data_IF_339897840266
#
_entry.id   IF_339897840266
#
_cell.length_a   1.000
_cell.length_b   1.000
_cell.length_c   1.000
_cell.angle_alpha   90.00
_cell.angle_beta   90.00
_cell.angle_gamma   90.00
#
_symmetry.space_group_name_H-M   'P 1'
#
loop_
_entity.id
_entity.type
_entity.pdbx_description
1 polymer ?
#
# COMPACT_ATOMS: atom_id res chain seq x y z
N UNK A 1 14.43 -12.35 8.02
CA UNK A 1 14.06 -12.11 7.25
C UNK A 1 12.96 -12.50 6.37
N UNK A 2 11.85 -12.56 6.01
CA UNK A 2 10.50 -12.79 5.18
C UNK A 2 11.33 -13.15 3.50
N UNK A 3 11.32 -14.08 3.23
CA UNK A 3 11.97 -14.65 1.84
C UNK A 3 10.46 -14.88 0.51
N UNK A 4 10.76 -14.11 -0.55
CA UNK A 4 10.03 -14.18 -1.80
C UNK A 4 10.09 -16.28 -1.71
N UNK A 5 8.85 -16.85 -2.20
CA UNK A 5 8.84 -17.92 -2.22
C UNK A 5 9.72 -18.45 -3.56
N UNK A 6 9.78 -18.13 -4.64
CA UNK A 6 10.07 -17.91 -5.72
C UNK A 6 12.11 -17.92 -5.53
N UNK A 7 12.54 -17.44 -4.01
CA UNK A 7 13.36 -17.52 -3.58
C UNK A 7 13.99 -18.39 -2.59
N UNK A 8 13.06 -18.91 -2.50
CA UNK A 8 13.39 -19.97 -1.16
C UNK A 8 13.49 -21.30 -1.99
N UNK A 9 14.59 -22.39 -1.23
CA UNK A 9 14.79 -23.59 -1.78
C UNK A 9 14.00 -24.35 -1.13
N UNK A 10 12.43 -24.60 -0.84
CA UNK A 10 11.61 -25.45 -0.54
C UNK A 10 10.60 -25.55 -1.45
N UNK A 11 9.94 -26.99 -1.27
CA UNK A 11 9.07 -27.88 -2.00
C UNK A 11 7.33 -27.21 -1.68
N UNK A 12 7.55 -26.12 -2.56
CA UNK A 12 5.87 -25.39 -2.04
C UNK A 12 6.32 -24.18 -1.69
N UNK A 13 5.45 -24.62 0.14
CA UNK A 13 5.63 -23.61 1.04
C UNK A 13 6.07 -23.96 2.30
N UNK A 14 6.91 -22.51 3.14
CA UNK A 14 7.11 -23.33 4.02
C UNK A 14 7.43 -21.94 5.26
N UNK A 15 7.59 -21.82 6.94
CA UNK A 15 7.44 -20.84 7.68
C UNK A 15 8.31 -19.97 7.32
N UNK A 16 9.04 -19.86 6.47
CA UNK A 16 10.16 -18.85 6.01
C UNK A 16 9.70 -17.98 4.70
N UNK A 17 8.94 -18.72 4.34
CA UNK A 17 8.31 -17.78 2.98
C UNK A 17 6.64 -17.29 2.81
N UNK A 18 6.02 -18.11 3.34
CA UNK A 18 4.37 -18.11 3.26
C UNK A 18 4.02 -18.30 4.91
N UNK A 19 2.99 -17.27 5.49
CA UNK A 19 2.31 -17.57 6.26
C UNK A 19 1.00 -18.24 5.95
N UNK A 20 0.39 -19.18 7.05
CA UNK A 20 -0.86 -19.56 6.51
C UNK A 20 -1.86 -19.34 7.89
N UNK A 21 -2.66 -18.88 7.22
CA UNK A 21 -3.98 -17.88 8.01
C UNK A 21 -5.39 -18.90 7.77
N UNK A 22 -5.92 -20.06 8.73
CA UNK A 22 -7.27 -20.51 8.80
C UNK A 22 -8.22 -19.56 9.24
N UNK A 23 -9.61 -19.93 8.61
CA UNK A 23 -10.96 -19.23 8.74
C UNK A 23 -11.91 -20.34 9.13
N UNK A 24 -12.50 -20.52 10.21
CA UNK A 24 -13.35 -21.20 10.01
C UNK A 24 -14.77 -20.63 10.79
N UNK A 25 -16.35 -20.32 10.08
CA UNK A 25 -16.82 -19.63 11.00
C UNK A 25 -18.15 -20.46 10.05
N UNK A 26 -19.02 -20.80 11.50
CA UNK A 26 -20.79 -21.80 11.08
C UNK A 26 -21.30 -20.66 11.63
N UNK A 27 -22.38 -20.23 10.33
CA UNK A 27 -23.95 -19.72 11.65
C UNK A 27 -25.29 -20.81 11.74
N UNK A 28 -25.10 -20.65 13.28
CA UNK A 28 -25.73 -21.75 13.95
C UNK A 28 -27.12 -20.58 14.34
N UNK A 29 -27.89 -19.53 14.74
CA UNK A 29 -28.36 -18.39 15.06
C UNK A 29 -29.35 -18.21 13.70
N UNK A 30 -30.27 -17.79 13.36
CA UNK A 30 -31.62 -17.03 12.98
C UNK A 30 -31.31 -15.58 12.21
N UNK A 31 -30.63 -15.32 12.54
CA UNK A 31 -29.42 -14.19 12.80
C UNK A 31 -28.85 -13.83 11.72
N UNK A 32 -28.51 -12.73 10.71
CA UNK A 32 -27.28 -12.77 9.87
C UNK A 32 -25.87 -12.34 10.88
N UNK A 33 -25.22 -13.50 10.02
CA UNK A 33 -23.91 -13.60 10.80
C UNK A 33 -22.61 -12.64 9.92
N UNK A 34 -22.12 -11.76 10.64
CA UNK A 34 -21.05 -11.32 9.82
C UNK A 34 -19.65 -12.14 10.22
N UNK A 35 -18.84 -12.17 9.21
CA UNK A 35 -17.38 -12.95 9.82
C UNK A 35 -16.70 -11.51 9.13
N UNK A 36 -15.14 -11.38 10.12
CA UNK A 36 -14.52 -10.34 10.36
C UNK A 36 -12.91 -11.01 9.98
N UNK A 37 -12.23 -9.81 9.72
CA UNK A 37 -11.25 -9.94 9.81
C UNK A 37 -10.34 -10.63 11.09
N UNK A 38 -11.21 -10.58 11.51
CA UNK A 38 -10.38 -10.59 13.34
C UNK A 38 -10.68 -12.31 13.41
N UNK A 39 -11.10 -12.94 12.56
CA UNK A 39 -11.67 -14.22 12.94
C UNK A 39 -10.70 -15.23 12.32
N UNK A 40 -9.80 -14.63 11.73
CA UNK A 40 -8.67 -15.13 10.86
C UNK A 40 -7.76 -15.54 11.84
N UNK A 41 -7.83 -17.18 12.08
CA UNK A 41 -6.60 -17.07 13.31
C UNK A 41 -4.86 -17.66 12.29
N UNK A 42 -4.09 -16.99 12.40
CA UNK A 42 -2.88 -17.07 12.36
C UNK A 42 -2.08 -18.18 12.67
N UNK A 43 -1.35 -18.75 11.91
CA UNK A 43 -0.34 -20.06 12.42
C UNK A 43 0.32 -19.42 13.24
N UNK A 44 0.77 -20.67 14.80
CA UNK A 44 2.16 -19.87 15.50
C UNK A 44 3.20 -20.42 14.75
N UNK A 45 3.67 -21.22 14.28
CA UNK A 45 4.84 -21.55 13.68
C UNK A 45 5.19 -20.93 12.55
N UNK A 46 5.02 -18.96 12.62
CA UNK A 46 5.70 -18.15 11.70
C UNK A 46 7.37 -17.75 12.47
N UNK A 47 7.94 -17.68 11.29
CA UNK A 47 9.17 -17.14 11.09
C UNK A 47 9.56 -15.88 12.28
N UNK A 48 8.25 -14.60 12.05
CA UNK A 48 8.16 -13.77 12.49
C UNK A 48 6.53 -13.37 12.81
N UNK A 49 7.02 -13.29 14.53
CA UNK A 49 5.52 -13.23 15.07
C UNK A 49 4.61 -11.51 14.56
N UNK A 50 5.49 -10.98 14.04
CA UNK A 50 4.42 -9.40 13.43
C UNK A 50 4.37 -9.49 12.15
N UNK A 51 4.22 -10.22 11.69
CA UNK A 51 4.09 -10.78 10.17
C UNK A 51 2.93 -11.69 10.12
N UNK A 52 2.21 -11.39 9.32
CA UNK A 52 0.84 -12.18 8.60
C UNK A 52 -0.05 -11.84 9.75
N UNK A 53 -0.24 -10.95 10.90
CA UNK A 53 -1.47 -10.63 11.61
C UNK A 53 -2.67 -9.62 10.95
N UNK A 54 -3.75 -10.00 10.62
CA UNK A 54 -4.92 -8.86 9.82
C UNK A 54 -4.29 -7.47 10.96
N UNK A 55 -4.47 -6.07 10.10
CA UNK A 55 -4.61 -5.25 10.27
C UNK A 55 -6.29 -4.61 10.60
N UNK A 56 -6.15 -4.44 11.85
CA UNK A 56 -7.29 -3.98 12.23
C UNK A 56 -7.04 -2.42 13.01
N UNK A 57 -7.91 -1.57 12.02
CA UNK A 57 -8.07 -0.15 11.95
C UNK A 57 -9.51 0.33 12.67
N UNK A 58 -10.19 -0.49 12.72
CA UNK A 58 -11.88 0.57 13.28
C UNK A 58 -11.89 -0.01 14.38
N UNK A 59 -12.44 1.63 15.31
CA UNK A 59 -12.79 1.45 16.64
C UNK A 59 -13.20 0.21 17.84
N UNK A 60 -14.00 -0.45 16.36
CA UNK A 60 -14.94 -1.80 17.59
C UNK A 60 -13.73 -2.89 17.53
N UNK A 61 -12.44 -3.05 16.82
CA UNK A 61 -11.13 -3.65 16.82
C UNK A 61 -12.21 -5.30 16.30
N UNK A 62 -12.90 -5.22 15.08
CA UNK A 62 -13.25 -6.12 14.45
C UNK A 62 -12.60 -6.39 13.22
N UNK A 63 -11.84 -5.40 12.48
CA UNK A 63 -11.45 -5.45 11.05
C UNK A 63 -12.59 -5.73 10.33
N UNK A 64 -12.01 -5.50 8.32
CA UNK A 64 -12.91 -5.59 7.52
C UNK A 64 -13.95 -6.65 7.14
N UNK A 65 -14.50 -6.64 7.28
CA UNK A 65 -15.82 -7.63 6.75
C UNK A 65 -15.24 -8.43 5.70
N UNK A 66 -15.22 -9.95 5.90
CA UNK A 66 -15.13 -10.89 4.87
C UNK A 66 -16.52 -11.32 3.82
N UNK A 67 -17.64 -11.80 4.88
CA UNK A 67 -18.19 -12.50 4.26
C UNK A 67 -19.54 -12.10 5.79
N UNK A 68 -20.85 -12.15 4.51
CA UNK A 68 -21.73 -12.36 5.76
C UNK A 68 -22.83 -13.73 5.82
N UNK A 69 -23.24 -14.83 6.35
CA UNK A 69 -23.75 -16.20 6.73
C UNK A 69 -24.78 -15.63 7.00
N UNK A 70 -25.66 -16.95 6.50
CA UNK A 70 -27.37 -17.08 7.12
C UNK A 70 -27.05 -18.34 7.53
N UNK A 71 -28.13 -18.54 8.16
CA UNK A 71 -28.38 -20.22 9.35
C UNK A 71 -28.49 -21.11 8.25
N UNK A 72 -27.55 -22.16 9.00
CA UNK A 72 -26.71 -23.38 8.42
C UNK A 72 -25.62 -22.89 7.31
N UNK A 73 -25.12 -22.07 6.96
CA UNK A 73 -23.90 -21.70 6.29
C UNK A 73 -22.53 -21.76 6.98
N UNK A 74 -21.50 -22.74 6.67
CA UNK A 74 -20.21 -22.65 6.61
C UNK A 74 -18.80 -22.25 5.81
N UNK A 75 -18.18 -21.59 6.28
CA UNK A 75 -16.94 -20.97 5.78
C UNK A 75 -16.06 -21.65 6.37
N UNK A 76 -15.10 -22.53 5.59
CA UNK A 76 -13.78 -23.04 5.79
C UNK A 76 -12.88 -22.77 4.81
N UNK A 77 -12.15 -21.96 5.50
CA UNK A 77 -10.66 -22.14 4.22
C UNK A 77 -9.33 -21.83 4.95
N UNK A 78 -8.50 -22.29 4.01
CA UNK A 78 -6.91 -21.87 4.37
C UNK A 78 -6.30 -20.98 3.43
N UNK A 79 -5.75 -20.08 3.92
CA UNK A 79 -5.25 -18.83 3.19
C UNK A 79 -3.67 -19.20 3.47
N UNK A 80 -2.96 -18.50 2.62
CA UNK A 80 -1.48 -19.02 2.29
C UNK A 80 -1.23 -17.17 2.33
N UNK A 81 -0.52 -16.30 2.87
CA UNK A 81 0.18 -15.00 2.70
C UNK A 81 1.65 -15.16 2.21
N UNK A 82 1.52 -14.70 0.87
CA UNK A 82 2.97 -14.68 0.84
C UNK A 82 3.37 -13.14 0.20
N UNK A 83 4.69 -13.13 0.29
CA UNK A 83 5.63 -11.52 0.34
C UNK A 83 5.20 -11.51 -0.80
N UNK A 84 4.69 -10.46 -1.61
CA UNK A 84 4.76 -9.64 -3.13
C UNK A 84 5.29 -8.22 -3.53
N UNK A 85 4.84 -7.84 -4.84
CA UNK A 85 5.03 -6.58 -4.46
C UNK A 85 3.98 -5.87 -5.52
N UNK A 86 3.76 -4.59 -5.31
CA UNK A 86 2.34 -3.73 -6.01
C UNK A 86 2.20 -4.15 -7.44
N UNK A 87 3.68 -4.26 -7.73
CA UNK A 87 3.18 -4.29 -9.46
C UNK A 87 3.36 -5.42 -10.20
N UNK A 88 3.41 -7.03 -9.41
CA UNK A 88 2.71 -7.99 -9.73
C UNK A 88 0.96 -7.74 -9.33
N UNK A 89 0.85 -7.46 -8.44
CA UNK A 89 -0.66 -7.17 -8.35
C UNK A 89 -1.41 -6.11 -7.28
N UNK A 90 -2.06 -4.99 -7.27
CA UNK A 90 -2.32 -4.01 -6.52
C UNK A 90 -2.79 -3.82 -5.10
N UNK A 91 -2.72 -5.79 -4.64
CA UNK A 91 -3.02 -5.80 -3.49
C UNK A 91 -1.96 -6.03 -2.67
N UNK A 92 -0.83 -6.10 -2.83
CA UNK A 92 0.53 -5.59 -2.20
C UNK A 92 1.12 -4.28 -2.47
N UNK A 93 0.19 -3.45 -2.77
CA UNK A 93 0.35 -1.68 -2.49
C UNK A 93 0.38 -1.53 -0.70
N UNK A 94 1.50 -1.02 0.03
CA UNK A 94 0.92 -0.64 1.52
C UNK A 94 0.39 1.08 0.81
N UNK A 95 0.42 1.95 0.33
CA UNK A 95 0.31 3.33 0.38
C UNK A 95 -1.34 3.25 -0.81
N UNK A 96 -1.80 4.18 -0.07
CA UNK A 96 -3.29 4.26 -0.16
C UNK A 96 -3.15 5.09 -1.75
N UNK A 97 -2.53 6.78 -1.19
CA UNK A 97 -2.73 7.36 -1.76
C UNK A 97 -1.02 8.17 -1.72
N UNK A 98 -0.40 9.27 -2.89
CA UNK A 98 0.41 9.63 -2.74
C UNK A 98 0.50 11.18 -3.43
N UNK A 99 0.17 12.45 -2.34
CA UNK A 99 0.00 13.60 -3.01
C UNK A 99 1.11 14.20 -3.00
N UNK A 100 1.38 14.47 -4.73
CA UNK A 100 2.67 15.82 -5.09
C UNK A 100 2.37 16.46 -5.62
N UNK A 101 3.26 17.80 -5.45
CA UNK A 101 3.30 18.78 -5.74
C UNK A 101 4.30 19.45 -5.49
N UNK A 102 4.67 20.39 -6.59
CA UNK A 102 5.95 21.23 -6.39
C UNK A 102 5.65 22.47 -7.10
N UNK A 103 6.59 23.66 -6.83
CA UNK A 103 6.19 25.02 -7.94
C UNK A 103 4.77 25.58 -7.43
N UNK A 104 4.29 25.64 -6.42
CA UNK A 104 2.46 26.15 -6.04
C UNK A 104 2.52 27.56 -6.39
N UNK A 105 3.14 28.22 -7.65
CA UNK A 105 3.14 29.16 -7.91
C UNK A 105 2.97 29.40 -9.43
N UNK A 106 3.62 28.23 -9.89
CA UNK A 106 3.80 28.31 -11.30
C UNK A 106 5.42 29.66 -12.00
N UNK A 107 6.15 29.18 -10.85
CA UNK A 107 7.50 30.09 -11.51
C UNK A 107 8.20 29.75 -12.61
N UNK A 108 7.88 28.49 -12.61
CA UNK A 108 8.56 27.66 -13.69
C UNK A 108 7.68 27.40 -15.01
N UNK A 109 6.75 28.01 -14.76
CA UNK A 109 5.63 27.89 -16.39
C UNK A 109 5.19 26.53 -16.27
N UNK A 110 5.54 25.43 -15.86
CA UNK A 110 5.48 24.15 -16.04
C UNK A 110 4.04 23.63 -16.88
N UNK A 111 3.13 24.55 -16.04
CA UNK A 111 1.89 24.48 -16.20
C UNK A 111 1.14 25.56 -17.35
N UNK A 112 0.47 25.45 -18.05
CA UNK A 112 -0.73 26.99 -18.63
C UNK A 112 -2.33 26.60 -17.84
N UNK A 113 -2.31 27.88 -17.30
CA UNK A 113 -3.56 27.47 -16.47
C UNK A 113 -4.74 27.62 -17.22
N UNK A 114 -5.55 27.27 -17.46
CA UNK A 114 -7.02 27.26 -18.04
C UNK A 114 -7.53 28.40 -17.16
N UNK A 115 -8.36 29.47 -18.16
CA UNK A 115 -9.25 30.60 -17.23
C UNK A 115 -9.87 31.00 -18.23
N UNK A 116 -11.59 31.41 -18.15
CA UNK A 116 -12.40 32.57 -18.72
C UNK A 116 -12.19 33.60 -18.44
N UNK A 117 -11.70 34.10 -17.48
CA UNK A 117 -11.60 35.78 -17.03
C UNK A 117 -10.39 36.21 -16.24
N UNK A 118 -9.59 35.23 -15.38
CA UNK A 118 -8.90 35.75 -14.63
C UNK A 118 -8.65 34.77 -13.65
N UNK A 119 -7.12 33.98 -14.07
CA UNK A 119 -6.55 32.72 -13.52
C UNK A 119 -6.00 32.88 -12.12
N UNK A 120 -5.80 34.06 -11.93
CA UNK A 120 -5.73 34.08 -10.83
C UNK A 120 -6.50 33.84 -9.26
N UNK A 121 -7.84 34.27 -10.38
CA UNK A 121 -9.53 34.39 -8.79
C UNK A 121 -9.94 32.80 -9.33
N UNK A 122 -10.16 32.15 -10.23
CA UNK A 122 -10.53 30.96 -11.04
C UNK A 122 -9.19 29.62 -10.27
N UNK A 123 -8.24 29.69 -10.31
CA UNK A 123 -7.85 28.67 -9.44
C UNK A 123 -7.24 28.75 -7.72
N UNK A 124 -7.78 27.86 -6.94
CA UNK A 124 -7.60 27.81 -5.88
C UNK A 124 -5.96 27.80 -5.59
N UNK A 125 -5.15 28.47 -4.44
CA UNK A 125 -3.92 28.01 -3.94
C UNK A 125 -3.81 27.14 -3.32
N UNK A 126 -2.95 26.71 -3.85
CA UNK A 126 -2.62 25.12 -2.66
C UNK A 126 -2.35 25.31 -1.62
N UNK A 127 -1.98 24.25 -0.50
CA UNK A 127 -1.80 24.89 1.13
C UNK A 127 -0.19 24.68 1.17
N UNK A 128 0.52 24.61 0.28
CA UNK A 128 2.00 24.59 -0.10
C UNK A 128 2.32 26.51 -0.84
N UNK A 129 1.57 27.02 -1.26
CA UNK A 129 1.35 28.54 -1.67
C UNK A 129 2.14 29.18 -0.60
N UNK A 130 1.47 29.12 0.77
CA UNK A 130 2.27 30.11 1.79
C UNK A 130 3.81 30.11 1.99
N UNK A 131 4.63 28.59 1.73
CA UNK A 131 5.61 28.39 2.03
C UNK A 131 6.60 29.10 0.98
N UNK A 132 6.06 29.44 0.15
CA UNK A 132 6.98 30.09 -1.17
C UNK A 132 6.84 31.53 -1.25
N UNK A 133 7.44 31.94 -1.68
CA UNK A 133 7.45 33.56 -2.20
C UNK A 133 7.01 33.61 -3.55
N UNK A 134 5.38 34.27 -4.16
CA UNK A 134 4.74 34.06 -5.41
C UNK A 134 6.45 35.05 -6.07
N UNK A 135 6.33 34.71 -7.47
CA UNK A 135 7.15 35.79 -8.38
C UNK A 135 6.75 37.22 -8.14
N UNK A 136 8.11 37.67 -8.61
CA UNK A 136 7.85 39.12 -8.39
C UNK A 136 7.69 39.75 -9.67
N UNK A 137 6.36 40.81 -9.40
CA UNK A 137 5.81 41.58 -10.46
C UNK A 137 6.99 42.14 -11.43
N UNK A 138 7.12 41.61 -12.32
CA UNK A 138 7.77 42.26 -13.21
C UNK A 138 9.36 41.62 -13.44
N UNK A 139 9.59 40.77 -12.77
CA UNK A 139 10.77 40.11 -12.73
C UNK A 139 11.00 39.52 -13.99
N UNK A 140 12.11 38.94 -14.96
CA UNK A 140 12.30 38.21 -16.29
C UNK A 140 12.05 36.72 -15.62
N UNK A 141 11.40 36.11 -16.53
CA UNK A 141 11.33 34.65 -16.24
C UNK A 141 13.07 33.76 -16.58
N UNK A 142 13.14 32.97 -15.76
CA UNK A 142 14.37 32.55 -15.43
C UNK A 142 13.87 31.20 -15.97
N UNK A 143 14.95 31.05 -17.49
CA UNK A 143 14.63 29.65 -17.88
C UNK A 143 15.70 28.81 -17.75
N UNK A 144 17.17 28.88 -16.26
CA UNK A 144 18.05 28.21 -15.89
C UNK A 144 17.20 27.74 -14.93
N UNK A 145 16.12 28.21 -14.26
CA UNK A 145 15.25 27.68 -13.16
C UNK A 145 14.79 25.78 -12.85
N UNK A 146 15.47 25.47 -12.13
CA UNK A 146 14.85 24.00 -11.78
C UNK A 146 13.91 23.38 -10.50
N UNK A 147 12.98 22.89 -10.93
CA UNK A 147 12.48 22.07 -9.52
C UNK A 147 13.65 21.94 -8.67
N UNK A 148 13.35 22.30 -7.50
CA UNK A 148 14.17 21.72 -6.20
C UNK A 148 12.97 21.51 -5.00
N UNK A 149 12.46 22.11 -5.04
CA UNK A 149 11.09 21.59 -3.62
C UNK A 149 10.83 20.83 -4.52
N UNK A 150 10.19 19.64 -3.28
CA UNK A 150 8.98 18.92 -3.86
C UNK A 150 8.31 18.33 -2.61
N UNK A 151 6.53 18.71 -2.70
CA UNK A 151 5.97 18.23 -1.44
C UNK A 151 5.13 17.30 -1.72
N UNK A 152 5.48 15.97 -0.48
CA UNK A 152 4.95 15.38 -0.88
C UNK A 152 4.03 14.53 0.26
N UNK A 153 3.14 14.19 0.39
CA UNK A 153 2.57 13.51 1.62
C UNK A 153 1.83 12.01 0.84
N UNK A 154 2.36 10.80 1.62
CA UNK A 154 2.21 9.68 1.60
C UNK A 154 1.02 9.06 2.58
N UNK A 155 0.09 8.47 2.31
CA UNK A 155 -1.36 7.57 3.07
C UNK A 155 -1.10 6.34 2.79
N UNK A 156 -0.61 5.32 4.01
CA UNK A 156 -0.77 4.37 4.45
C UNK A 156 -1.83 3.67 4.17
N UNK A 157 -1.91 2.57 3.41
CA UNK A 157 -3.36 1.37 4.17
C UNK A 157 -3.17 0.58 5.50
N UNK A 158 -2.19 0.81 5.97
CA UNK A 158 -1.90 0.40 7.89
C UNK A 158 -1.57 -0.83 8.25
N UNK A 159 -0.86 -1.18 7.04
CA UNK A 159 -0.07 -2.32 6.88
C UNK A 159 1.75 -1.96 7.24
N UNK A 160 2.04 -0.64 7.27
CA UNK A 160 3.37 -0.55 7.36
C UNK A 160 2.97 1.47 7.63
N UNK A 161 3.95 1.80 8.89
CA UNK A 161 3.74 3.40 8.63
C UNK A 161 4.31 4.08 7.59
N UNK A 162 3.59 5.20 7.49
CA UNK A 162 4.67 5.71 6.43
C UNK A 162 5.60 6.04 6.42
N UNK A 163 6.34 6.28 7.33
CA UNK A 163 7.69 6.85 7.68
C UNK A 163 8.31 5.47 7.29
N UNK A 164 7.98 4.72 7.63
CA UNK A 164 8.87 2.67 7.01
C UNK A 164 8.66 2.95 5.55
N UNK A 165 7.54 3.29 5.04
CA UNK A 165 7.08 3.33 3.51
C UNK A 165 7.71 3.79 2.77
N UNK A 166 8.61 5.25 3.48
CA UNK A 166 9.68 6.15 2.29
C UNK A 166 10.76 5.54 2.77
N UNK A 167 11.25 5.02 3.83
CA UNK A 167 12.67 4.77 4.55
C UNK A 167 12.94 3.10 3.77
N UNK A 168 12.06 2.57 3.41
CA UNK A 168 12.25 1.38 2.73
C UNK A 168 12.27 1.55 0.94
N UNK A 169 11.23 2.65 0.64
CA UNK A 169 11.40 2.96 -0.42
C UNK A 169 12.63 3.45 -1.17
N UNK A 170 13.20 3.95 -0.10
CA UNK A 170 14.84 4.95 -0.45
C UNK A 170 15.93 3.65 -0.46
N UNK A 171 15.61 3.24 0.21
CA UNK A 171 16.57 1.80 0.54
C UNK A 171 16.69 0.73 -0.75
N UNK A 172 15.21 0.33 -0.85
CA UNK A 172 15.18 -0.62 -2.41
C UNK A 172 15.99 0.29 -3.58
N UNK A 173 15.13 1.55 -3.87
CA UNK A 173 15.83 2.25 -5.60
C UNK A 173 17.19 2.50 -4.82
N UNK A 174 18.14 2.47 -3.58
CA UNK A 174 19.14 2.47 -3.95
C UNK A 174 20.08 1.20 -4.51
N UNK A 175 19.28 0.08 -3.68
CA UNK A 175 20.14 -1.12 -3.96
C UNK A 175 19.47 -1.13 -5.85
N UNK A 176 18.54 -0.78 -6.23
CA UNK A 176 18.28 -1.22 -7.82
C UNK A 176 19.17 -0.49 -8.61
N UNK A 177 19.27 0.82 -8.14
CA UNK A 177 20.76 1.68 -8.49
C UNK A 177 22.22 1.20 -8.42
N UNK A 178 22.57 0.53 -7.24
CA UNK A 178 24.00 -0.21 -7.27
C UNK A 178 24.00 -1.67 -8.31
N UNK A 179 23.38 -2.03 -8.25
CA UNK A 179 22.91 -3.26 -9.23
C UNK A 179 22.94 -2.87 -10.88
N UNK A 180 22.95 -1.53 -11.31
CA UNK A 180 22.44 -1.19 -12.53
C UNK A 180 23.80 -1.26 -13.18
N UNK A 181 24.86 -0.95 -12.93
CA UNK A 181 26.09 -1.82 -13.88
C UNK A 181 25.87 -2.89 -14.95
N UNK A 182 24.79 -3.95 -14.15
CA UNK A 182 24.71 -5.02 -14.82
C UNK A 182 23.57 -5.72 -15.51
N UNK A 183 22.63 -4.20 -15.62
CA UNK A 183 21.58 -4.35 -16.88
C UNK A 183 20.25 -5.40 -16.86
N UNK A 184 20.27 -6.19 -15.61
CA UNK A 184 19.04 -6.54 -15.55
C UNK A 184 17.94 -6.11 -14.15
N UNK A 185 17.28 -5.18 -14.56
CA UNK A 185 15.84 -4.78 -14.12
C UNK A 185 15.34 -6.14 -13.31
N UNK A 186 15.72 -6.95 -12.57
CA UNK A 186 14.55 -7.68 -11.40
C UNK A 186 14.46 -6.62 -10.34
N UNK A 187 12.84 -5.79 -10.69
CA UNK A 187 12.27 -4.92 -9.83
C UNK A 187 11.90 -5.97 -8.72
N UNK A 188 12.54 -5.37 -7.39
CA UNK A 188 12.19 -5.46 -6.03
C UNK A 188 12.24 -4.88 -5.22
N UNK A 189 10.64 -3.89 -5.66
CA UNK A 189 10.29 -3.01 -4.43
C UNK A 189 8.78 -2.93 -3.88
N UNK A 190 9.08 -2.67 -2.99
CA UNK A 190 7.32 -2.70 -1.80
C UNK A 190 7.59 -4.29 -1.39
N UNK A 191 7.90 -4.16 -0.05
CA UNK A 191 7.34 -5.85 0.29
C UNK A 191 5.89 -5.76 1.07
N UNK A 192 5.15 -5.76 0.66
CA UNK A 192 4.05 -6.51 1.01
C UNK A 192 3.51 -7.78 2.01
N UNK A 193 4.07 -7.73 2.98
CA UNK A 193 2.63 -9.15 3.34
C UNK A 193 1.36 -8.66 3.98
N UNK A 194 0.46 -10.02 3.45
CA UNK A 194 -0.95 -9.88 3.59
C UNK A 194 -1.43 -8.56 2.75
N UNK A 195 -1.96 -10.17 1.70
CA UNK A 195 -3.47 -9.69 1.30
C UNK A 195 -3.65 -11.57 0.59
N UNK A 196 -4.39 -11.95 1.45
CA UNK A 196 -4.83 -13.58 1.32
C UNK A 196 -5.03 -13.79 -0.17
N UNK A 197 -3.92 -14.42 -0.88
CA UNK A 197 -4.08 -15.18 -2.18
C UNK A 197 -4.14 -16.28 -2.00
N UNK A 198 -4.48 -17.44 -2.76
CA UNK A 198 -5.63 -18.34 -2.33
C UNK A 198 -6.40 -18.79 -1.58
N UNK A 199 -7.65 -18.37 -1.39
CA UNK A 199 -9.19 -18.58 -0.83
C UNK A 199 -9.33 -19.27 -2.20
N UNK A 200 -8.82 -20.95 -1.30
CA UNK A 200 -9.80 -21.96 -2.06
C UNK A 200 -11.02 -22.20 -1.07
N UNK A 201 -12.28 -21.18 -1.04
CA UNK A 201 -13.49 -21.53 -0.59
C UNK A 201 -13.60 -22.89 -0.76
N UNK A 202 -14.69 -23.25 0.19
CA UNK A 202 -15.03 -24.56 0.17
C UNK A 202 -15.86 -24.19 1.00
N UNK A 203 -17.23 -23.18 0.42
CA UNK A 203 -18.96 -22.83 0.80
C UNK A 203 -19.37 -24.65 0.53
N UNK A 204 -19.79 -24.92 1.62
CA UNK A 204 -20.15 -25.97 1.81
C UNK A 204 -21.76 -25.00 2.27
N UNK A 205 -22.99 -25.62 1.20
CA UNK A 205 -24.07 -24.75 1.61
C UNK A 205 -25.16 -26.36 2.23
#
# INVERSE_FOLDING_TARGET
>A
MFIYTRDCDCDGNCELCSVTLTLHARCTGDEIMKVYARDLVVDPQRANKWVGNPVITDPDGLGPVIAKLRKGQELRMKCIALKGIAKEHAKWAPTAAVGFEYDPHNKLKHIDLWYEHDAAKEWPKSKYADWEEPAQEGAPFDYDAVPNNFYFEVESIGNLEPDAIIQQGIKVMQTEASCSPSGSYRGRVMVKLMVVDMMRLRVRM
#
